data_IF_334072470062
#
_entry.id   IF_334072470062
#
_cell.length_a   1.000
_cell.length_b   1.000
_cell.length_c   1.000
_cell.angle_alpha   90.00
_cell.angle_beta   90.00
_cell.angle_gamma   90.00
#
_symmetry.space_group_name_H-M   'P 1'
#
loop_
_entity.id
_entity.type
_entity.pdbx_description
1 polymer ?
#
# COMPACT_ATOMS: atom_id res chain seq x y z
N UNK A 1 -24.78 22.68 3.02
CA UNK A 1 -23.82 22.13 2.43
C UNK A 1 -23.82 20.71 2.92
N UNK A 2 -24.13 20.11 4.20
CA UNK A 2 -24.69 19.22 4.73
C UNK A 2 -25.37 18.06 3.78
N UNK A 3 -25.25 16.79 3.99
CA UNK A 3 -25.84 15.90 3.28
C UNK A 3 -25.29 14.14 3.82
N UNK A 4 -26.31 13.55 4.01
CA UNK A 4 -26.38 12.07 4.39
C UNK A 4 -26.58 11.29 3.58
N UNK A 5 -26.81 11.49 2.49
CA UNK A 5 -27.12 10.97 0.79
C UNK A 5 -28.52 9.93 1.11
N UNK A 6 -29.47 9.80 1.96
CA UNK A 6 -30.77 9.39 1.86
C UNK A 6 -31.78 10.06 0.67
N UNK A 7 -31.07 10.99 0.45
CA UNK A 7 -32.05 11.71 -1.16
C UNK A 7 -31.27 10.69 -2.24
N UNK A 8 -30.63 10.24 -1.88
CA UNK A 8 -29.71 9.50 -3.74
C UNK A 8 -29.49 10.28 -4.32
N UNK A 9 -28.74 11.57 -3.72
CA UNK A 9 -27.96 12.71 -4.66
C UNK A 9 -26.77 12.94 -3.59
N UNK A 10 -25.78 12.77 -4.30
CA UNK A 10 -24.40 13.45 -4.04
C UNK A 10 -24.22 14.84 -3.69
N UNK A 11 -25.39 15.39 -4.52
CA UNK A 11 -25.58 17.32 -4.49
C UNK A 11 -25.90 17.57 -3.21
N UNK A 12 -24.97 18.44 -2.69
CA UNK A 12 -24.83 19.55 -3.82
C UNK A 12 -23.08 19.47 -3.85
N UNK A 13 -22.12 18.68 -3.26
CA UNK A 13 -20.92 18.12 -3.81
C UNK A 13 -20.77 17.57 -4.53
N UNK A 14 -19.45 17.94 -5.41
CA UNK A 14 -19.41 17.36 -6.85
C UNK A 14 -18.15 16.84 -6.99
N UNK A 15 -18.40 15.44 -7.81
CA UNK A 15 -17.47 14.34 -7.99
C UNK A 15 -16.91 14.96 -8.91
N UNK A 16 -15.35 14.97 -8.61
CA UNK A 16 -14.16 15.34 -9.31
C UNK A 16 -13.45 14.27 -10.16
N UNK A 17 -13.73 13.01 -9.72
CA UNK A 17 -13.11 11.79 -9.46
C UNK A 17 -12.57 11.47 -10.93
N UNK A 18 -11.51 10.68 -11.70
CA UNK A 18 -11.73 9.83 -12.87
C UNK A 18 -12.88 8.83 -12.61
N UNK A 19 -13.65 8.06 -14.01
CA UNK A 19 -14.85 7.51 -14.58
C UNK A 19 -13.96 6.19 -13.71
N UNK A 20 -12.61 5.62 -13.67
CA UNK A 20 -12.63 4.78 -13.47
C UNK A 20 -12.91 4.51 -11.70
N UNK A 21 -12.04 5.27 -10.92
CA UNK A 21 -12.31 5.53 -9.40
C UNK A 21 -13.34 6.36 -9.19
N UNK A 22 -14.66 6.39 -8.49
CA UNK A 22 -15.50 7.59 -8.21
C UNK A 22 -16.00 7.39 -6.73
N UNK A 23 -16.98 8.50 -6.55
CA UNK A 23 -17.82 8.51 -5.97
C UNK A 23 -19.22 7.87 -6.42
N UNK A 24 -19.89 6.83 -5.33
CA UNK A 24 -21.43 6.49 -5.62
C UNK A 24 -21.80 5.66 -4.22
N UNK A 25 -23.62 6.48 -4.30
CA UNK A 25 -24.28 6.19 -3.54
C UNK A 25 -24.50 4.36 -2.88
N UNK A 26 -24.08 4.02 -1.82
CA UNK A 26 -24.31 2.47 -1.66
C UNK A 26 -25.52 3.17 -0.72
N UNK A 27 -26.34 1.99 -1.10
CA UNK A 27 -27.82 1.59 -0.14
C UNK A 27 -27.32 0.49 0.69
N UNK A 28 -27.16 0.65 1.98
CA UNK A 28 -26.33 -0.87 2.56
C UNK A 28 -27.59 -2.05 2.45
N UNK A 29 -28.96 -2.39 2.00
CA UNK A 29 -29.48 -2.86 2.04
C UNK A 29 -29.24 -3.92 0.80
N UNK A 30 -29.05 -2.81 -0.17
CA UNK A 30 -28.54 -3.38 -1.32
C UNK A 30 -27.00 -3.33 -1.77
N UNK A 31 -25.96 -3.47 -1.20
CA UNK A 31 -24.63 -3.31 -1.87
C UNK A 31 -23.93 -4.01 -3.16
N UNK A 32 -23.38 -3.06 -3.87
CA UNK A 32 -22.73 -3.64 -4.86
C UNK A 32 -21.49 -4.42 -5.24
N UNK A 33 -20.54 -4.56 -3.58
CA UNK A 33 -19.71 -5.14 -2.71
C UNK A 33 -20.23 -6.22 -2.18
N UNK A 34 -21.07 -7.35 -2.26
CA UNK A 34 -21.62 -8.07 -1.24
C UNK A 34 -20.63 -8.66 -0.08
N UNK A 35 -19.67 -9.01 -0.42
CA UNK A 35 -18.94 -9.66 0.31
C UNK A 35 -17.95 -9.09 0.87
N UNK A 36 -17.97 -7.49 0.90
CA UNK A 36 -17.66 -5.84 1.04
C UNK A 36 -18.33 -5.46 1.49
N UNK A 37 -19.26 -5.80 2.32
CA UNK A 37 -20.49 -4.76 2.99
C UNK A 37 -20.22 -4.27 3.63
N UNK A 38 -20.55 -3.08 3.67
CA UNK A 38 -20.01 -1.80 5.02
C UNK A 38 -20.71 -2.28 6.47
N UNK A 39 -20.35 -1.95 7.33
CA UNK A 39 -20.74 -1.91 8.47
C UNK A 39 -22.28 -0.88 8.96
N UNK A 40 -23.28 -1.37 9.88
CA UNK A 40 -24.54 -0.03 10.23
C UNK A 40 -23.91 1.10 10.19
N UNK A 41 -23.99 1.91 9.34
CA UNK A 41 -23.82 3.51 9.51
C UNK A 41 -25.11 3.71 10.34
N UNK A 42 -23.88 5.15 11.56
CA UNK A 42 -24.29 5.81 12.45
C UNK A 42 -25.91 6.60 12.47
N UNK A 43 -26.36 6.38 11.42
CA UNK A 43 -27.28 7.04 10.88
C UNK A 43 -28.09 6.59 9.54
N UNK A 44 -29.08 6.30 8.99
CA UNK A 44 -29.29 5.96 7.64
C UNK A 44 -29.70 4.98 6.76
N UNK A 45 -29.21 4.44 5.48
CA UNK A 45 -28.77 3.43 5.44
C UNK A 45 -28.29 3.86 3.68
N UNK A 46 -28.13 4.98 3.16
CA UNK A 46 -27.30 5.26 2.19
C UNK A 46 -26.04 5.82 2.60
N UNK A 47 -25.04 5.76 1.94
CA UNK A 47 -23.89 6.29 2.25
C UNK A 47 -22.86 6.50 0.81
N UNK A 48 -21.83 7.31 0.99
CA UNK A 48 -20.93 8.08 -0.20
C UNK A 48 -19.81 6.80 -0.19
N UNK A 49 -19.56 5.84 -1.37
CA UNK A 49 -18.54 4.29 -1.08
C UNK A 49 -17.88 4.73 -2.32
N UNK A 50 -16.83 4.71 -2.22
CA UNK A 50 -15.81 4.63 -3.96
C UNK A 50 -15.82 3.26 -4.35
N UNK A 51 -16.30 3.54 -6.05
CA UNK A 51 -16.53 2.76 -6.89
C UNK A 51 -15.14 2.69 -7.70
N UNK A 52 -14.84 1.05 -7.56
CA UNK A 52 -13.54 1.30 -8.38
C UNK A 52 -14.01 -0.13 -9.66
N UNK A 53 -15.22 0.02 -9.85
CA UNK A 53 -15.67 -0.59 -11.22
C UNK A 53 -15.09 -2.23 -11.44
N UNK A 54 -15.72 -2.68 -12.45
CA UNK A 54 -15.35 -4.39 -12.45
C UNK A 54 -14.12 -4.89 -11.98
N UNK A 55 -13.35 -3.79 -12.42
CA UNK A 55 -11.60 -4.59 -12.78
C UNK A 55 -10.71 -4.38 -11.13
N UNK A 56 -11.65 -3.47 -9.90
CA UNK A 56 -11.11 -3.07 -9.05
C UNK A 56 -9.44 -2.05 -9.18
N UNK A 57 -9.74 -0.81 -9.95
CA UNK A 57 -9.14 -0.32 -10.30
C UNK A 57 -8.52 1.09 -8.94
N UNK A 58 -7.37 0.79 -8.94
CA UNK A 58 -6.44 1.88 -8.19
C UNK A 58 -6.70 2.89 -8.57
N UNK A 59 -6.58 4.03 -7.58
CA UNK A 59 -7.03 5.89 -7.45
C UNK A 59 -7.65 6.56 -6.68
N UNK A 60 -7.70 7.51 -6.95
CA UNK A 60 -8.41 8.77 -5.90
C UNK A 60 -9.67 8.91 -6.07
N UNK A 61 -10.65 9.07 -5.67
CA UNK A 61 -11.98 9.20 -5.38
C UNK A 61 -12.24 10.92 -4.84
N UNK A 62 -12.12 11.96 -5.90
CA UNK A 62 -12.14 13.51 -5.42
C UNK A 62 -13.57 13.54 -5.25
N UNK A 63 -13.77 14.09 -3.72
CA UNK A 63 -15.23 14.85 -3.85
C UNK A 63 -15.06 16.24 -3.32
N UNK A 64 -15.78 17.24 -3.79
CA UNK A 64 -15.23 18.53 -3.41
C UNK A 64 -16.66 19.40 -3.13
N UNK A 65 -16.76 20.55 -2.11
CA UNK A 65 -17.89 20.89 -1.56
C UNK A 65 -17.85 22.24 -2.98
N UNK A 66 -19.20 22.95 -2.41
CA UNK A 66 -19.67 24.11 -3.23
C UNK A 66 -18.90 25.18 -2.33
N UNK A 67 -18.30 26.10 -2.65
CA UNK A 67 -17.57 27.30 -2.07
C UNK A 67 -18.31 27.92 -0.98
N UNK A 68 -17.71 28.03 0.33
CA UNK A 68 -18.17 28.84 0.97
C UNK A 68 -17.18 29.84 1.81
N UNK A 69 -17.79 30.79 2.38
CA UNK A 69 -16.98 31.78 3.53
C UNK A 69 -17.44 31.29 4.81
N UNK A 70 -16.52 31.41 6.22
CA UNK A 70 -16.15 31.54 7.01
C UNK A 70 -15.28 32.12 8.29
N UNK A 71 -15.72 32.72 9.47
CA UNK A 71 -15.07 33.20 10.29
C UNK A 71 -13.92 31.55 11.48
N UNK A 72 -15.08 31.01 11.95
CA UNK A 72 -15.30 29.51 12.38
C UNK A 72 -16.33 28.64 11.98
N UNK A 73 -16.18 27.54 11.59
CA UNK A 73 -16.98 26.45 11.51
C UNK A 73 -16.41 25.30 11.96
N UNK A 74 -17.45 24.65 12.52
CA UNK A 74 -16.34 22.67 12.55
C UNK A 74 -17.35 21.98 11.42
N UNK A 75 -16.55 21.11 10.91
CA UNK A 75 -16.90 20.32 9.88
C UNK A 75 -16.66 18.72 10.66
N UNK A 76 -18.08 17.87 10.56
CA UNK A 76 -17.86 16.86 10.88
C UNK A 76 -18.41 15.85 10.18
N UNK A 77 -18.08 14.38 10.01
CA UNK A 77 -18.34 13.77 9.06
C UNK A 77 -18.58 11.78 9.86
N UNK A 78 -19.46 10.97 9.31
CA UNK A 78 -19.27 9.69 9.30
C UNK A 78 -18.60 8.95 8.38
N UNK A 79 -17.35 8.08 8.72
CA UNK A 79 -16.50 7.55 8.17
C UNK A 79 -16.82 6.30 8.65
N UNK A 80 -15.96 4.94 7.67
CA UNK A 80 -15.73 3.48 7.71
C UNK A 80 -14.56 3.57 6.30
N UNK A 81 -13.80 2.68 6.95
CA UNK A 81 -12.34 2.55 5.89
C UNK A 81 -11.92 1.15 6.53
N UNK A 82 -11.87 0.33 4.96
CA UNK A 82 -11.20 -0.98 5.36
C UNK A 82 -10.31 -1.13 4.32
N UNK A 83 -8.99 -1.70 4.67
CA UNK A 83 -7.88 -2.62 3.49
C UNK A 83 -7.55 -3.70 4.02
N UNK A 84 -7.21 -4.59 2.28
CA UNK A 84 -6.63 -5.65 3.25
C UNK A 84 -5.24 -5.39 3.55
N UNK A 85 -4.22 -4.39 2.93
CA UNK A 85 -3.19 -4.30 3.31
C UNK A 85 -3.53 -2.69 3.86
N UNK A 86 -2.58 -2.95 5.42
CA UNK A 86 -2.69 -1.29 5.66
C UNK A 86 -2.08 -0.12 5.43
N UNK A 87 -2.29 1.30 5.19
CA UNK A 87 -2.12 2.17 4.68
C UNK A 87 -2.30 2.50 3.09
N UNK A 88 -2.65 1.61 2.73
CA UNK A 88 -2.58 1.37 1.10
C UNK A 88 -3.88 2.19 0.54
N UNK A 89 -4.77 2.08 1.48
CA UNK A 89 -6.61 2.85 1.18
C UNK A 89 -6.60 3.94 2.25
N UNK A 90 -6.68 5.06 2.17
CA UNK A 90 -7.05 6.21 2.84
C UNK A 90 -8.15 7.31 2.99
N UNK A 91 -8.93 8.10 3.14
CA UNK A 91 -9.20 9.25 3.34
C UNK A 91 -8.48 10.20 4.07
N UNK A 92 -8.58 11.52 2.89
CA UNK A 92 -7.67 12.68 3.16
C UNK A 92 -8.74 13.52 3.08
N UNK A 93 -8.59 14.98 4.15
CA UNK A 93 -9.57 16.15 4.22
C UNK A 93 -8.65 16.92 4.01
N UNK A 94 -8.63 17.73 2.72
CA UNK A 94 -8.02 19.15 2.54
C UNK A 94 -9.27 20.47 2.43
N UNK A 95 -8.28 21.71 3.10
CA UNK A 95 -8.63 22.78 2.85
C UNK A 95 -8.08 23.78 1.41
N UNK A 96 -8.89 23.89 0.97
CA UNK A 96 -8.41 24.89 -0.78
C UNK A 96 -8.93 26.10 0.09
N UNK A 97 -7.78 26.72 -0.14
CA UNK A 97 -7.83 28.58 0.40
C UNK A 97 -7.20 29.18 -0.91
N UNK A 98 -8.34 29.75 -1.76
CA UNK A 98 -8.43 30.20 -3.15
C UNK A 98 -7.36 29.77 -3.97
N UNK A 99 -7.32 28.49 -3.70
CA UNK A 99 -6.29 27.46 -5.38
C UNK A 99 -5.41 26.88 -4.42
N UNK A 100 -5.00 27.14 -3.13
CA UNK A 100 -4.10 26.39 -2.58
C UNK A 100 -4.88 25.33 -1.50
N UNK A 101 -4.75 24.31 -1.87
CA UNK A 101 -4.76 23.06 -0.83
C UNK A 101 -3.85 22.61 0.31
N UNK A 102 -4.71 22.69 1.41
CA UNK A 102 -3.61 22.59 2.72
C UNK A 102 -4.54 21.35 3.16
N UNK A 103 -3.54 19.93 4.19
CA UNK A 103 -4.20 18.89 4.59
C UNK A 103 -4.80 19.19 5.56
N UNK A 104 -6.07 19.23 6.05
CA UNK A 104 -6.44 19.09 8.08
C UNK A 104 -6.57 17.76 8.40
N UNK A 105 -6.43 16.65 7.66
CA UNK A 105 -6.83 15.22 8.31
C UNK A 105 -6.32 14.16 7.24
N UNK A 106 -5.79 13.34 7.93
CA UNK A 106 -5.49 11.74 7.32
C UNK A 106 -6.10 10.82 8.01
N UNK A 107 -6.51 9.77 7.60
CA UNK A 107 -7.48 8.81 8.31
C UNK A 107 -6.47 7.18 8.09
N UNK A 108 -5.31 7.04 7.58
CA UNK A 108 -5.06 5.83 7.77
C UNK A 108 -4.49 5.06 8.78
N UNK A 109 -4.54 5.47 9.89
CA UNK A 109 -4.31 5.06 11.04
C UNK A 109 -5.89 3.85 11.20
N UNK A 110 -6.53 4.21 10.63
CA UNK A 110 -8.03 3.00 10.54
C UNK A 110 -8.13 1.89 9.24
N UNK A 111 -7.45 2.39 8.55
CA UNK A 111 -7.55 0.94 7.42
C UNK A 111 -6.51 -0.30 7.88
N UNK A 112 -7.31 -1.04 8.54
CA UNK A 112 -7.41 -2.24 8.70
C UNK A 112 -8.58 -3.53 8.03
N UNK A 113 -7.72 -4.73 7.94
CA UNK A 113 -8.68 -5.44 7.19
C UNK A 113 -10.00 -5.96 8.67
N UNK A 114 -9.29 -6.06 9.48
CA UNK A 114 -10.25 -6.05 10.61
C UNK A 114 -11.35 -4.94 11.17
N UNK A 115 -11.76 -3.71 10.53
CA UNK A 115 -11.80 -2.38 10.84
C UNK A 115 -13.14 -2.88 10.35
N UNK A 116 -14.38 -3.01 11.73
CA UNK A 116 -15.90 -2.96 10.90
C UNK A 116 -16.71 -1.73 12.07
N UNK A 117 -15.80 -1.03 12.31
CA UNK A 117 -16.69 0.00 12.99
C UNK A 117 -16.88 1.34 11.79
N UNK A 118 -17.97 1.73 12.36
CA UNK A 118 -18.03 3.39 11.80
C UNK A 118 -18.06 4.50 12.58
N UNK A 119 -17.09 5.27 12.08
CA UNK A 119 -16.54 6.14 13.44
C UNK A 119 -16.83 8.11 12.98
N UNK A 120 -16.60 8.80 13.95
CA UNK A 120 -17.20 10.37 13.35
C UNK A 120 -15.81 10.91 13.54
N UNK A 121 -15.80 12.00 12.63
CA UNK A 121 -14.03 12.79 12.96
C UNK A 121 -14.93 14.72 12.59
N UNK A 122 -14.16 15.37 13.25
CA UNK A 122 -14.69 16.81 13.41
C UNK A 122 -13.66 17.78 13.25
N UNK A 123 -13.51 18.39 12.57
CA UNK A 123 -11.99 19.59 11.88
C UNK A 123 -12.64 20.97 12.31
N UNK A 124 -11.73 21.81 12.95
CA UNK A 124 -12.22 23.46 12.93
C UNK A 124 -11.49 24.32 11.68
N UNK A 125 -12.61 24.95 10.97
CA UNK A 125 -12.33 25.41 10.02
C UNK A 125 -12.31 27.03 10.11
N UNK A 126 -11.04 28.03 10.02
CA UNK A 126 -10.95 29.18 11.02
C UNK A 126 -10.38 29.77 8.97
N UNK A 127 -10.92 31.27 9.27
CA UNK A 127 -10.13 31.81 8.07
C UNK A 127 -10.92 33.30 8.48
N UNK A 128 -9.75 34.34 8.57
CA UNK A 128 -10.07 35.97 9.06
C UNK A 128 -9.95 36.32 8.24
N UNK A 129 -9.61 35.93 6.91
CA UNK A 129 -9.52 36.95 5.54
C UNK A 129 -10.57 36.81 4.28
N UNK A 130 -11.47 36.46 4.53
CA UNK A 130 -12.92 36.24 3.61
C UNK A 130 -12.46 35.58 2.21
N UNK A 131 -11.66 34.57 2.37
CA UNK A 131 -11.48 33.71 1.68
C UNK A 131 -12.04 32.47 0.56
N UNK A 132 -12.45 32.34 -0.38
CA UNK A 132 -12.87 31.40 -1.13
C UNK A 132 -12.74 29.95 -0.46
N UNK A 133 -13.62 29.25 0.37
CA UNK A 133 -12.58 28.03 0.68
C UNK A 133 -13.77 26.98 -0.20
N UNK A 134 -12.86 25.84 -0.15
CA UNK A 134 -13.82 24.77 -1.07
C UNK A 134 -13.06 23.21 0.37
N UNK A 135 -14.13 22.57 1.14
CA UNK A 135 -13.31 21.04 1.17
C UNK A 135 -13.19 19.93 0.12
N UNK A 136 -11.89 19.00 0.07
CA UNK A 136 -11.67 18.29 -0.75
C UNK A 136 -11.38 16.93 -0.08
N UNK A 137 -12.56 15.82 -0.68
CA UNK A 137 -12.39 14.69 -0.14
C UNK A 137 -11.11 14.07 -0.74
N UNK A 138 -10.30 13.43 -0.66
CA UNK A 138 -9.19 12.76 -1.48
C UNK A 138 -9.59 11.05 -1.15
N UNK A 139 -10.33 9.92 -1.62
CA UNK A 139 -10.09 8.73 -0.85
C UNK A 139 -9.36 8.08 -1.94
N UNK A 140 -8.20 7.55 -1.38
CA UNK A 140 -7.22 6.67 -1.97
C UNK A 140 -7.61 5.07 -1.69
N UNK A 141 -8.12 4.78 -2.59
CA UNK A 141 -8.67 3.38 -2.31
C UNK A 141 -7.85 1.88 -3.36
N UNK A 142 -7.36 0.91 -2.71
CA UNK A 142 -6.48 0.17 -3.00
C UNK A 142 -7.45 -1.03 -3.78
N UNK A 143 -6.50 -2.26 -4.53
CA UNK A 143 -6.92 -2.78 -5.47
C UNK A 143 -7.35 -4.46 -4.88
N UNK A 144 -7.67 -4.32 -3.65
CA UNK A 144 -8.19 -5.69 -2.51
C UNK A 144 -9.79 -5.70 -2.87
N UNK A 145 -10.17 -6.74 -2.79
CA UNK A 145 -11.61 -6.82 -2.80
C UNK A 145 -11.99 -6.50 -1.62
N UNK A 146 -11.27 -6.66 -0.20
CA UNK A 146 -11.68 -5.93 1.03
C UNK A 146 -11.45 -4.15 0.76
N UNK A 147 -10.66 -3.94 0.37
CA UNK A 147 -10.55 -2.21 0.22
C UNK A 147 -11.77 -1.61 -0.07
N UNK A 148 -12.20 -0.37 0.85
CA UNK A 148 -12.79 0.37 1.38
C UNK A 148 -12.98 1.50 1.75
N UNK A 149 -13.21 2.58 0.74
CA UNK A 149 -13.36 3.83 1.73
C UNK A 149 -15.02 4.44 1.22
N UNK A 150 -15.91 4.74 2.70
CA UNK A 150 -16.85 5.49 2.47
C UNK A 150 -16.91 6.34 3.55
N UNK A 151 -17.63 7.52 3.30
CA UNK A 151 -18.21 8.89 3.91
C UNK A 151 -19.72 8.93 4.14
N UNK A 152 -20.40 9.55 5.37
CA UNK A 152 -21.49 9.65 5.94
C UNK A 152 -21.67 11.14 6.63
N UNK A 153 -22.82 11.62 6.99
CA UNK A 153 -23.60 12.35 7.46
C UNK A 153 -22.43 13.84 7.69
N UNK A 154 -22.34 13.89 6.42
CA UNK A 154 -21.39 15.36 6.28
C UNK A 154 -22.46 16.38 6.72
N UNK A 155 -21.80 17.13 7.50
CA UNK A 155 -22.40 18.54 9.10
C UNK A 155 -21.48 19.46 8.94
N UNK A 156 -21.89 20.89 8.96
CA UNK A 156 -21.38 21.82 9.38
C UNK A 156 -21.93 22.20 10.44
N UNK A 157 -21.22 23.00 11.68
CA UNK A 157 -21.65 23.41 12.79
C UNK A 157 -21.33 24.63 13.00
N UNK A 158 -21.67 25.08 13.95
CA UNK A 158 -21.40 26.78 14.44
C UNK A 158 -20.22 26.27 16.05
N UNK A 159 -20.95 25.63 16.23
CA UNK A 159 -20.53 25.36 17.82
C UNK A 159 -19.84 23.95 17.77
N UNK A 160 -19.04 23.60 18.53
CA UNK A 160 -17.89 22.62 18.49
C UNK A 160 -18.80 21.34 19.26
N UNK A 161 -18.63 20.03 18.37
CA UNK A 161 -19.55 18.65 19.46
C UNK A 161 -18.81 18.79 20.78
N UNK A 162 -19.33 18.73 22.00
CA UNK A 162 -18.59 18.26 23.13
C UNK A 162 -18.21 17.04 23.37
N UNK A 163 -17.24 16.23 22.34
CA UNK A 163 -16.85 14.64 22.78
C UNK A 163 -16.06 14.47 24.05
N UNK A 164 -16.68 14.41 25.11
CA UNK A 164 -15.78 14.06 26.10
C UNK A 164 -15.51 12.36 25.90
N UNK A 165 -14.65 12.42 25.87
CA UNK A 165 -13.59 11.08 25.97
C UNK A 165 -12.03 11.36 25.28
N UNK A 166 -11.35 11.82 26.23
CA UNK A 166 -9.88 11.65 25.75
C UNK A 166 -8.92 9.96 25.85
N UNK A 167 -8.58 9.43 24.93
CA UNK A 167 -7.66 7.90 25.33
C UNK A 167 -6.77 8.85 26.36
N UNK A 168 -6.93 8.04 27.45
CA UNK A 168 -5.49 8.22 28.76
C UNK A 168 -4.64 6.93 27.68
N UNK A 169 -3.56 7.68 27.63
CA UNK A 169 -1.98 7.04 27.45
C UNK A 169 -1.56 5.96 28.91
N UNK A 170 -2.23 4.70 28.80
CA UNK A 170 -1.99 3.84 29.70
C UNK A 170 -0.45 3.43 29.75
N UNK A 171 0.43 4.24 30.57
CA UNK A 171 1.92 3.86 30.40
C UNK A 171 1.87 1.89 31.47
N UNK A 172 1.93 1.03 30.98
CA UNK A 172 1.52 -0.05 31.21
C UNK A 172 3.42 -0.47 31.71
N UNK A 173 3.70 -0.36 32.60
CA UNK A 173 5.08 -0.69 33.47
C UNK A 173 5.12 -2.06 33.24
N UNK A 174 6.13 -2.73 32.68
CA UNK A 174 6.49 -4.12 32.84
C UNK A 174 7.15 -4.41 34.03
N UNK A 175 6.06 -5.59 34.64
CA UNK A 175 6.66 -6.41 35.84
C UNK A 175 6.66 -7.57 35.86
N UNK A 176 7.80 -9.00 35.43
CA UNK A 176 7.85 -9.89 35.75
C UNK A 176 6.89 -10.83 36.98
N UNK A 177 5.68 -11.98 36.62
CA UNK A 177 5.28 -12.72 37.66
C UNK A 177 6.07 -14.27 37.91
N UNK A 178 6.57 -13.94 39.91
CA UNK A 178 7.07 -14.89 39.74
C UNK A 178 6.20 -16.07 40.36
N UNK A 179 6.07 -17.26 40.08
CA UNK A 179 5.95 -18.42 40.76
C UNK A 179 5.12 -18.82 42.08
N UNK A 180 3.80 -19.51 42.18
CA UNK A 180 3.20 -20.40 42.48
C UNK A 180 2.13 -19.81 43.76
N UNK A 181 1.14 -21.10 44.10
CA UNK A 181 0.70 -21.54 44.67
C UNK A 181 -0.79 -21.14 45.30
N UNK A 182 -1.57 -21.61 45.19
CA UNK A 182 -2.49 -22.67 45.67
C UNK A 182 -3.65 -21.87 46.90
N UNK A 183 -5.21 -22.24 47.26
CA UNK A 183 -5.79 -23.04 47.71
C UNK A 183 -7.04 -23.18 47.19
N UNK A 184 -7.98 -24.02 47.58
CA UNK A 184 -9.30 -24.31 47.33
C UNK A 184 -10.71 -23.94 47.42
N UNK A 185 -11.71 -23.91 46.78
CA UNK A 185 -12.91 -24.40 47.70
C UNK A 185 -13.97 -23.44 47.24
N UNK A 186 -15.76 -23.79 47.44
CA UNK A 186 -16.19 -24.75 46.97
C UNK A 186 -17.85 -24.76 46.56
N UNK A 187 -18.26 -25.69 46.00
CA UNK A 187 -19.55 -25.85 46.06
C UNK A 187 -20.55 -25.02 45.99
N UNK A 188 -21.91 -24.78 45.14
CA UNK A 188 -23.56 -25.09 45.34
C UNK A 188 -24.13 -25.64 43.97
N UNK A 189 -25.04 -26.80 43.96
CA UNK A 189 -25.60 -26.47 42.94
C UNK A 189 -27.24 -26.64 43.51
N UNK A 190 -28.54 -26.07 42.36
CA UNK A 190 -29.62 -26.43 42.58
C UNK A 190 -30.80 -26.30 41.19
N UNK A 191 -31.46 -27.04 41.30
CA UNK A 191 -32.45 -27.65 39.82
C UNK A 191 -33.68 -27.40 39.64
N UNK A 192 -34.14 -27.57 38.21
CA UNK A 192 -35.39 -27.87 37.92
C UNK A 192 -35.93 -26.60 37.02
N UNK A 193 -37.14 -26.79 36.44
CA UNK A 193 -37.96 -27.91 35.97
C UNK A 193 -37.68 -27.99 34.06
N UNK A 194 -38.15 -29.32 33.41
CA UNK A 194 -38.77 -30.05 32.39
C UNK A 194 -40.24 -29.19 32.18
N UNK A 195 -41.11 -29.63 30.99
CA UNK A 195 -40.94 -30.45 30.13
C UNK A 195 -41.23 -29.83 28.57
N UNK A 196 -40.86 -31.22 27.62
CA UNK A 196 -42.08 -31.64 26.67
C UNK A 196 -40.68 -33.00 26.04
N UNK A 197 -42.11 -33.67 25.83
CA UNK A 197 -42.37 -35.36 25.89
C UNK A 197 -42.40 -35.99 24.01
N UNK A 198 -41.13 -36.61 24.24
CA UNK A 198 -41.65 -38.06 22.88
C UNK A 198 -42.54 -37.85 21.67
N UNK A 199 -41.83 -38.87 21.04
CA UNK A 199 -41.06 -40.36 20.98
C UNK A 199 -40.38 -40.26 19.12
N UNK A 200 -39.46 -41.06 18.81
CA UNK A 200 -39.38 -42.74 19.22
C UNK A 200 -38.27 -43.19 18.58
N UNK A 201 -36.86 -43.75 18.48
CA UNK A 201 -36.45 -45.09 18.77
C UNK A 201 -36.66 -45.95 17.08
N UNK A 202 -35.57 -46.54 16.55
CA UNK A 202 -34.63 -47.02 17.53
C UNK A 202 -33.31 -47.91 17.03
N UNK A 203 -31.96 -48.04 17.62
CA UNK A 203 -31.21 -48.69 17.45
C UNK A 203 -30.86 -49.40 16.51
N UNK A 204 -29.55 -49.97 16.51
CA UNK A 204 -28.24 -50.33 17.63
C UNK A 204 -27.32 -50.69 16.71
N UNK A 205 -25.82 -50.67 18.07
CA UNK A 205 -24.87 -51.19 17.60
C UNK A 205 -23.99 -51.66 16.99
N UNK A 206 -22.52 -51.92 16.67
CA UNK A 206 -21.62 -51.81 17.98
C UNK A 206 -20.02 -52.15 17.11
N UNK A 207 -19.20 -51.26 17.69
CA UNK A 207 -17.51 -52.16 17.73
C UNK A 207 -17.45 -53.14 17.55
N UNK A 208 -16.03 -53.38 16.78
CA UNK A 208 -14.94 -54.02 17.35
C UNK A 208 -14.01 -53.98 16.60
N UNK A 209 -12.92 -54.35 16.70
CA UNK A 209 -11.09 -54.93 15.87
C UNK A 209 -10.60 -55.55 16.11
N UNK A 210 -9.76 -56.15 14.91
CA UNK A 210 -8.60 -56.37 15.42
C UNK A 210 -7.58 -57.30 14.20
N UNK A 211 -5.94 -56.79 13.85
CA UNK A 211 -5.33 -57.10 12.89
C UNK A 211 -4.59 -59.13 13.18
N UNK A 212 -4.59 -58.95 11.90
CA UNK A 212 -3.29 -59.75 11.55
C UNK A 212 -2.38 -60.00 10.18
N UNK A 213 -1.47 -60.11 9.96
CA UNK A 213 -0.76 -60.15 9.17
C UNK A 213 -0.61 -61.26 8.05
N UNK A 214 -0.10 -62.01 6.99
CA UNK A 214 0.24 -63.25 5.87
C UNK A 214 0.80 -62.93 4.82
N UNK A 215 1.57 -63.75 4.22
CA UNK A 215 2.58 -63.19 3.17
C UNK A 215 3.03 -64.35 2.42
N UNK A 216 2.81 -64.32 0.98
CA UNK A 216 3.40 -65.15 -0.36
C UNK A 216 2.88 -66.54 -0.43
N UNK A 217 2.68 -66.79 -1.93
CA UNK A 217 3.81 -67.35 -2.30
C UNK A 217 3.31 -67.69 -3.77
N UNK A 218 4.00 -68.17 -4.75
CA UNK A 218 3.90 -68.03 -6.37
C UNK A 218 3.84 -69.73 -6.99
N UNK A 219 2.76 -69.46 -8.49
CA UNK A 219 3.85 -70.18 -9.35
C UNK A 219 2.85 -70.04 -10.87
N UNK A 220 3.43 -70.90 -11.88
CA UNK A 220 3.31 -70.70 -12.93
C UNK A 220 2.56 -70.98 -14.46
N UNK A 221 3.10 -70.65 -15.59
CA UNK A 221 2.71 -71.78 -16.82
C UNK A 221 1.27 -71.37 -17.50
N UNK A 222 1.04 -71.39 -18.69
CA UNK A 222 2.14 -71.19 -19.97
C UNK A 222 1.58 -70.48 -21.06
N UNK A 223 2.23 -70.20 -22.32
CA UNK A 223 1.57 -70.09 -23.16
C UNK A 223 0.75 -70.10 -24.47
N UNK A 224 0.13 -69.33 -24.92
CA UNK A 224 -0.02 -69.44 -26.43
C UNK A 224 -1.12 -68.28 -26.67
N UNK A 225 -0.58 -67.24 -27.75
CA UNK A 225 -0.70 -66.15 -28.95
C UNK A 225 -2.97 -66.42 -29.64
N UNK A 226 -3.31 -65.11 -29.40
CA UNK A 226 -3.96 -64.56 -30.64
C UNK A 226 -4.02 -63.05 -30.32
N UNK A 227 -4.22 -62.14 -31.31
CA UNK A 227 -4.54 -60.87 -31.23
C UNK A 227 -5.91 -60.22 -31.32
N UNK A 228 -6.05 -59.53 -30.32
CA UNK A 228 -6.51 -58.05 -30.80
C UNK A 228 -6.45 -57.30 -29.81
N UNK A 229 -6.78 -55.79 -30.57
CA UNK A 229 -6.55 -54.54 -29.81
C UNK A 229 -8.03 -54.19 -29.19
N UNK A 230 -7.60 -53.71 -27.69
CA UNK A 230 -8.50 -53.10 -26.76
C UNK A 230 -8.51 -51.50 -27.41
N UNK A 231 -9.62 -50.80 -27.74
CA UNK A 231 -9.93 -49.52 -28.21
C UNK A 231 -9.79 -48.29 -26.70
N UNK A 232 -8.68 -47.22 -27.63
CA UNK A 232 -8.64 -46.11 -27.07
C UNK A 232 -9.77 -45.05 -26.85
N UNK A 233 -9.87 -44.07 -26.09
CA UNK A 233 -11.45 -43.40 -25.99
C UNK A 233 -11.57 -42.19 -27.36
N UNK A 234 -12.85 -42.11 -27.62
CA UNK A 234 -12.99 -40.72 -28.82
C UNK A 234 -12.97 -40.01 -28.27
N UNK A 235 -11.93 -39.04 -29.35
CA UNK A 235 -12.16 -37.58 -29.61
C UNK A 235 -13.31 -37.07 -29.99
N UNK A 236 -13.82 -35.75 -29.28
CA UNK A 236 -15.21 -35.39 -30.09
C UNK A 236 -14.80 -34.90 -31.20
N UNK A 237 -15.10 -34.64 -32.33
CA UNK A 237 -14.94 -33.98 -33.52
C UNK A 237 -16.00 -33.24 -33.84
N UNK A 238 -15.86 -31.65 -33.83
CA UNK A 238 -16.92 -30.61 -34.08
C UNK A 238 -17.13 -30.27 -35.58
N UNK A 239 -17.66 -30.58 -36.28
CA UNK A 239 -17.70 -29.75 -37.85
C UNK A 239 -17.61 -28.47 -37.88
N UNK A 240 -17.09 -27.92 -39.15
CA UNK A 240 -17.71 -26.24 -39.01
C UNK A 240 -18.68 -25.99 -39.75
N UNK A 241 -19.22 -24.85 -39.40
CA UNK A 241 -20.74 -24.08 -39.93
C UNK A 241 -20.53 -23.06 -40.68
N UNK A 242 -21.05 -23.05 -41.93
CA UNK A 242 -21.08 -22.20 -42.51
C UNK A 242 -21.71 -20.70 -42.68
N UNK A 243 -21.22 -19.62 -42.58
CA UNK A 243 -21.86 -18.34 -42.56
C UNK A 243 -21.17 -17.23 -42.99
N UNK A 244 -22.23 -16.41 -43.92
CA UNK A 244 -21.28 -15.92 -44.87
C UNK A 244 -20.43 -14.87 -45.54
N UNK A 245 -19.64 -14.71 -46.42
CA UNK A 245 -18.48 -13.62 -46.82
C UNK A 245 -19.23 -12.52 -46.98
N UNK A 246 -18.67 -11.50 -45.96
CA UNK A 246 -18.93 -10.19 -46.14
C UNK A 246 -17.64 -9.31 -46.53
N UNK A 247 -17.75 -8.57 -47.82
CA UNK A 247 -16.62 -8.22 -48.41
C UNK A 247 -15.82 -7.02 -47.49
N UNK A 248 -14.70 -7.42 -47.09
CA UNK A 248 -13.84 -6.24 -46.90
C UNK A 248 -13.18 -5.29 -47.40
N UNK A 249 -13.50 -4.24 -47.31
CA UNK A 249 -12.44 -2.88 -48.59
C UNK A 249 -11.63 -2.75 -47.75
N UNK A 250 -10.08 -3.21 -48.79
CA UNK A 250 -8.96 -2.63 -48.03
C UNK A 250 -9.04 -1.68 -48.34
N UNK A 251 -8.69 -0.34 -47.26
CA UNK A 251 -8.14 1.06 -47.73
C UNK A 251 -6.49 0.96 -47.49
N UNK A 252 -6.12 1.50 -48.07
CA UNK A 252 -4.18 1.87 -47.98
C UNK A 252 -4.18 3.03 -46.97
N UNK A 253 -3.49 2.98 -46.06
CA UNK A 253 -3.20 4.60 -45.55
C UNK A 253 -2.46 5.22 -46.20
N UNK A 254 -2.45 6.47 -46.94
CA UNK A 254 -2.17 7.43 -47.53
C UNK A 254 -1.16 8.36 -46.46
N UNK A 255 0.42 8.25 -46.60
CA UNK A 255 0.91 9.53 -45.82
C UNK A 255 0.78 10.94 -45.84
N UNK A 256 0.29 10.89 -44.76
CA UNK A 256 -0.29 12.43 -44.64
C UNK A 256 0.01 13.01 -43.21
N UNK A 257 1.26 14.19 -43.45
CA UNK A 257 1.64 15.67 -42.79
C UNK A 257 1.85 15.15 -40.96
N UNK A 258 3.17 15.45 -40.83
CA UNK A 258 3.36 15.61 -39.18
C UNK A 258 3.13 17.33 -38.72
N UNK A 259 1.93 16.79 -37.75
CA UNK A 259 1.94 18.47 -36.83
C UNK A 259 2.71 18.62 -35.88
N UNK A 260 3.83 19.48 -35.90
CA UNK A 260 4.57 20.24 -35.23
C UNK A 260 3.60 20.52 -34.25
N UNK A 261 3.76 20.50 -32.92
CA UNK A 261 3.39 21.29 -32.05
C UNK A 261 4.69 21.61 -31.15
N UNK A 262 4.88 23.06 -31.28
CA UNK A 262 6.01 23.94 -30.61
C UNK A 262 5.34 24.44 -29.57
N UNK A 263 6.00 24.11 -28.72
CA UNK A 263 5.70 24.73 -27.56
C UNK A 263 6.53 26.03 -27.50
N UNK A 264 6.16 27.44 -26.44
CA UNK A 264 6.54 28.11 -26.75
C UNK A 264 7.83 28.71 -25.60
N UNK A 265 8.65 28.69 -26.46
CA UNK A 265 10.17 28.80 -25.62
C UNK A 265 10.41 30.44 -24.76
N UNK A 266 10.05 30.57 -23.04
CA UNK A 266 10.20 32.12 -22.95
C UNK A 266 11.64 32.10 -23.34
N UNK A 267 11.79 33.27 -23.43
CA UNK A 267 13.54 34.07 -23.18
C UNK A 267 14.10 33.78 -22.22
N UNK A 268 15.27 33.40 -21.47
CA UNK A 268 16.18 33.29 -20.46
C UNK A 268 16.54 34.66 -20.36
N UNK A 269 16.79 35.27 -19.18
CA UNK A 269 17.98 36.74 -19.16
C UNK A 269 18.78 36.44 -18.28
N UNK A 270 20.03 37.12 -18.47
CA UNK A 270 20.89 36.67 -18.13
C UNK A 270 21.12 37.22 -16.39
N UNK A 271 21.70 36.78 -15.49
CA UNK A 271 21.77 37.11 -14.20
C UNK A 271 23.39 38.31 -14.24
N UNK A 272 22.99 39.40 -14.05
CA UNK A 272 23.70 40.70 -14.01
C UNK A 272 25.22 39.61 -13.25
N UNK A 273 26.35 40.56 -13.21
CA UNK A 273 27.17 40.02 -12.66
C UNK A 273 27.90 41.15 -11.57
N UNK A 274 27.86 41.09 -10.50
CA UNK A 274 28.73 41.58 -9.45
C UNK A 274 29.80 41.47 -8.38
N UNK A 275 31.30 41.46 -8.72
CA UNK A 275 32.16 41.46 -7.99
C UNK A 275 31.76 42.61 -6.34
N UNK A 276 32.09 41.30 -5.51
CA UNK A 276 33.45 42.70 -4.41
C UNK A 276 33.77 41.50 -3.72
N UNK A 277 35.10 42.00 -3.03
CA UNK A 277 36.31 41.75 -2.33
C UNK A 277 36.69 41.44 -1.15
N UNK A 278 37.32 40.47 -0.99
CA UNK A 278 38.65 40.66 0.28
C UNK A 278 38.21 41.31 1.91
N UNK A 279 38.19 39.88 2.74
CA UNK A 279 38.74 40.19 3.85
C UNK A 279 39.37 41.34 4.81
N UNK A 280 38.76 40.94 5.98
CA UNK A 280 38.99 41.77 7.55
C UNK A 280 38.91 41.16 8.49
N UNK A 281 39.50 40.52 9.25
CA UNK A 281 40.12 40.11 10.79
C UNK A 281 39.86 41.04 11.64
N UNK A 282 39.09 40.10 12.97
CA UNK A 282 39.39 40.52 14.26
C UNK A 282 38.27 40.25 15.36
N UNK A 283 39.04 39.12 16.06
CA UNK A 283 38.30 38.89 17.46
C UNK A 283 37.68 39.96 18.43
N UNK A 284 36.28 39.50 19.05
CA UNK A 284 36.11 39.31 20.72
C UNK A 284 35.36 38.10 21.35
N UNK A 285 35.35 37.37 22.02
CA UNK A 285 35.02 36.82 23.33
C UNK A 285 33.46 36.90 23.38
N UNK A 286 33.08 35.62 24.13
CA UNK A 286 31.81 35.60 24.76
C UNK A 286 30.42 36.03 25.01
N UNK A 287 29.54 35.00 24.77
CA UNK A 287 28.94 34.17 26.12
C UNK A 287 28.66 32.93 25.40
N UNK A 288 28.13 32.50 27.38
CA UNK A 288 27.72 30.88 26.88
C UNK A 288 26.21 30.39 26.79
N UNK A 289 25.61 30.35 25.74
CA UNK A 289 24.01 29.51 25.97
C UNK A 289 24.25 27.92 25.90
N UNK A 290 23.88 27.00 26.12
CA UNK A 290 23.91 26.03 26.26
C UNK A 290 22.46 25.39 25.50
N UNK A 291 22.67 25.85 24.21
CA UNK A 291 22.04 25.19 22.81
C UNK A 291 21.96 23.80 22.38
N UNK A 292 21.77 22.74 22.89
CA UNK A 292 21.42 21.79 22.65
C UNK A 292 21.12 21.44 21.53
N UNK A 293 22.04 21.98 19.97
CA UNK A 293 21.56 21.52 18.57
C UNK A 293 21.62 19.85 18.57
N UNK A 294 20.80 19.20 18.64
CA UNK A 294 21.33 17.60 17.56
C UNK A 294 21.62 18.19 16.64
N UNK A 295 23.21 17.32 15.95
CA UNK A 295 23.86 17.38 15.05
C UNK A 295 23.11 17.17 14.26
N UNK A 296 22.93 17.78 13.26
CA UNK A 296 22.64 17.40 11.66
C UNK A 296 23.86 16.44 11.03
N UNK A 297 23.36 15.02 11.09
CA UNK A 297 24.04 14.12 10.87
C UNK A 297 24.15 13.79 9.86
N UNK A 298 25.38 14.04 9.52
CA UNK A 298 25.93 13.75 8.03
C UNK A 298 26.46 12.74 7.19
N UNK A 299 26.43 12.22 6.29
CA UNK A 299 26.51 11.19 5.61
C UNK A 299 27.73 10.62 5.71
N UNK A 300 28.03 9.48 6.00
CA UNK A 300 29.59 8.84 6.05
C UNK A 300 30.50 9.89 4.80
N UNK A 301 31.72 10.13 5.42
CA UNK A 301 32.59 10.98 4.58
C UNK A 301 33.30 9.93 3.36
N UNK A 302 33.26 8.55 3.77
CA UNK A 302 34.08 7.59 2.81
C UNK A 302 33.36 7.95 1.34
N UNK A 303 32.26 7.85 1.33
CA UNK A 303 31.06 7.11 0.31
C UNK A 303 31.26 9.15 -0.42
N UNK A 304 30.99 10.33 0.24
CA UNK A 304 30.91 11.24 -0.27
C UNK A 304 31.92 11.78 -0.86
N UNK A 305 33.08 11.38 -0.90
CA UNK A 305 34.59 11.59 -1.75
C UNK A 305 34.23 10.86 -3.34
N UNK A 306 33.39 9.95 -3.66
CA UNK A 306 33.48 9.54 -4.73
C UNK A 306 31.89 9.92 -5.30
N UNK A 307 32.33 10.85 -6.70
CA UNK A 307 31.47 11.26 -7.56
C UNK A 307 30.88 10.20 -8.25
N UNK A 308 30.71 9.00 -8.05
CA UNK A 308 29.69 7.87 -8.68
C UNK A 308 29.04 7.25 -7.68
N UNK A 309 29.21 7.53 -6.46
CA UNK A 309 28.20 7.23 -5.29
C UNK A 309 28.17 8.41 -4.67
N UNK A 310 27.28 9.19 -5.20
CA UNK A 310 26.51 10.75 -4.17
C UNK A 310 25.85 10.13 -2.97
N UNK A 311 26.36 10.71 -1.71
CA UNK A 311 25.44 10.55 -0.70
C UNK A 311 24.22 11.66 -0.08
N UNK A 312 22.93 11.49 0.03
CA UNK A 312 21.70 12.40 0.32
C UNK A 312 21.28 11.74 1.91
N UNK A 313 20.94 12.93 2.70
CA UNK A 313 20.34 12.65 4.15
C UNK A 313 18.90 12.88 3.47
N UNK A 314 18.06 11.95 3.76
CA UNK A 314 16.21 12.08 3.29
C UNK A 314 16.09 11.59 4.33
N UNK A 315 15.22 12.41 5.36
CA UNK A 315 14.30 12.03 7.08
C UNK A 315 15.60 12.34 7.52
N UNK A 316 16.31 11.57 8.34
CA UNK A 316 17.03 11.85 9.63
C UNK A 316 17.79 10.35 8.79
N UNK A 317 17.67 9.83 7.98
CA UNK A 317 18.71 8.84 7.34
C UNK A 317 19.90 8.59 6.90
N UNK A 318 20.62 8.48 6.19
CA UNK A 318 21.58 8.60 4.42
C UNK A 318 21.56 7.71 3.50
N UNK A 319 21.47 7.95 2.47
CA UNK A 319 21.44 7.01 1.61
C UNK A 319 22.03 7.28 0.57
N UNK A 320 22.98 6.55 -0.12
CA UNK A 320 23.92 7.21 -1.23
C UNK A 320 24.02 5.78 -2.73
N UNK A 321 23.83 6.85 -3.64
CA UNK A 321 22.91 6.39 -4.77
C UNK A 321 24.20 5.97 -5.97
N UNK A 322 24.14 4.95 -6.12
CA UNK A 322 25.29 4.95 -7.31
C UNK A 322 24.86 5.46 -8.69
N UNK A 323 25.35 6.57 -9.84
CA UNK A 323 25.40 7.01 -10.43
C UNK A 323 25.90 6.50 -11.88
N UNK A 324 27.29 5.30 -11.70
CA UNK A 324 28.10 4.96 -12.70
C UNK A 324 27.71 4.35 -13.45
N UNK A 325 27.77 4.04 -14.99
CA UNK A 325 27.66 3.15 -16.02
C UNK A 325 28.32 1.63 -15.83
N UNK A 326 28.78 0.98 -14.85
CA UNK A 326 28.93 0.07 -14.90
C UNK A 326 27.46 -0.81 -14.10
N UNK A 327 27.06 -1.45 -14.72
CA UNK A 327 26.05 -2.37 -14.49
C UNK A 327 26.69 -3.62 -13.68
N UNK A 328 25.70 -3.71 -12.14
CA UNK A 328 26.52 -5.08 -11.44
C UNK A 328 24.92 -5.66 -11.20
N UNK A 329 25.91 -6.99 -10.76
CA UNK A 329 24.88 -8.66 -9.65
C UNK A 329 24.89 -7.64 -8.38
N UNK A 330 24.36 -8.55 -7.76
CA UNK A 330 23.69 -8.37 -6.61
C UNK A 330 24.84 -8.44 -5.28
N UNK A 331 25.64 -9.35 -5.53
CA UNK A 331 26.72 -9.52 -4.36
C UNK A 331 27.86 -8.28 -4.31
N UNK A 332 28.25 -7.61 -5.58
CA UNK A 332 29.29 -6.72 -6.03
C UNK A 332 28.44 -5.66 -5.59
N UNK A 333 27.35 -5.33 -5.83
CA UNK A 333 26.87 -3.89 -5.28
C UNK A 333 26.42 -4.07 -3.58
N UNK A 334 26.07 -4.86 -3.02
CA UNK A 334 26.53 -5.48 -1.38
C UNK A 334 27.45 -5.19 -0.83
N UNK A 335 28.54 -5.80 -1.65
CA UNK A 335 30.01 -5.77 -1.35
C UNK A 335 30.86 -3.83 -1.39
N UNK A 336 30.17 -3.51 -2.16
CA UNK A 336 30.80 -1.94 -2.24
C UNK A 336 29.76 -0.86 -1.10
N UNK A 337 28.73 -1.47 -0.91
CA UNK A 337 27.94 -0.69 0.49
C UNK A 337 28.98 -0.84 1.85
N UNK A 338 28.68 -2.20 1.67
CA UNK A 338 29.92 -2.91 3.11
C UNK A 338 31.27 -2.24 3.07
N UNK A 339 32.12 -1.95 2.07
CA UNK A 339 33.11 -1.21 2.12
C UNK A 339 32.70 0.13 2.03
N UNK A 340 32.08 0.30 2.20
CA UNK A 340 31.56 2.15 2.42
C UNK A 340 30.81 1.67 3.81
N UNK A 341 30.83 0.58 5.09
CA UNK A 341 30.54 0.62 6.42
C UNK A 341 28.90 1.30 6.01
N UNK A 342 28.37 0.58 5.35
CA UNK A 342 26.95 0.68 4.79
C UNK A 342 26.40 -0.50 4.40
N UNK A 343 24.88 -0.45 4.49
CA UNK A 343 24.52 -2.22 3.85
C UNK A 343 23.78 -1.51 2.22
N UNK A 344 22.99 -2.77 1.51
CA UNK A 344 22.32 -2.39 0.47
C UNK A 344 20.81 -1.97 1.49
N UNK A 345 20.21 -1.04 0.41
CA UNK A 345 19.08 -0.25 0.63
C UNK A 345 18.39 -1.51 1.42
N UNK A 346 17.79 -1.26 2.64
CA UNK A 346 16.43 -1.81 3.44
C UNK A 346 15.12 -0.90 2.83
N UNK A 347 14.10 -1.54 3.07
CA UNK A 347 13.34 -0.62 2.79
C UNK A 347 11.73 -1.24 3.87
N UNK A 348 11.84 -1.00 5.06
CA UNK A 348 11.16 -1.43 6.41
C UNK A 348 10.00 -0.48 6.07
N UNK A 349 9.62 0.43 5.84
CA UNK A 349 8.63 1.29 6.19
C UNK A 349 8.03 2.15 4.38
N UNK A 350 6.65 2.33 4.68
CA UNK A 350 6.23 3.09 3.41
C UNK A 350 6.89 4.65 3.64
N UNK A 351 6.91 5.22 4.99
CA UNK A 351 7.50 6.58 4.36
C UNK A 351 9.01 6.34 4.17
N UNK A 352 9.51 5.38 4.31
CA UNK A 352 10.92 5.53 3.68
C UNK A 352 10.61 4.80 2.06
N UNK A 353 9.95 3.88 1.84
CA UNK A 353 9.66 3.61 0.09
C UNK A 353 9.65 4.87 -0.73
N UNK A 354 8.31 5.62 -0.08
CA UNK A 354 8.00 6.63 -0.78
C UNK A 354 8.98 7.66 -0.64
N UNK A 355 9.80 7.95 0.12
CA UNK A 355 10.74 9.11 0.68
C UNK A 355 11.96 8.63 -0.73
N UNK A 356 12.18 7.61 -0.82
CA UNK A 356 13.27 7.00 -1.90
C UNK A 356 12.91 7.19 -3.01
N UNK A 357 11.70 6.80 -3.67
CA UNK A 357 11.04 7.28 -4.74
C UNK A 357 10.92 8.50 -5.08
N UNK A 358 10.29 9.51 -4.12
CA UNK A 358 10.22 10.73 -4.90
C UNK A 358 12.01 11.33 -5.19
N UNK A 359 12.58 10.78 -4.34
CA UNK A 359 13.87 11.48 -3.94
C UNK A 359 14.94 11.00 -5.20
N UNK A 360 14.23 9.53 -5.76
CA UNK A 360 15.04 8.76 -7.34
C UNK A 360 14.12 9.69 -8.58
N UNK A 361 12.78 9.69 -8.24
CA UNK A 361 12.06 10.54 -9.47
C UNK A 361 12.23 12.49 -9.66
N UNK A 362 12.67 12.76 -8.57
CA UNK A 362 13.00 14.34 -8.87
C UNK A 362 14.42 14.73 -9.41
N UNK A 363 15.60 13.46 -9.04
CA UNK A 363 16.94 14.10 -9.15
C UNK A 363 17.01 13.41 -10.44
N UNK A 364 17.20 14.65 -11.31
CA UNK A 364 17.67 14.79 -12.61
C UNK A 364 19.07 13.83 -13.42
N UNK A 365 19.57 13.71 -12.14
CA UNK A 365 20.97 12.92 -12.06
C UNK A 365 21.27 11.57 -11.79
N UNK A 366 20.10 11.24 -11.03
CA UNK A 366 19.66 9.70 -10.72
C UNK A 366 18.75 9.25 -11.68
N UNK A 367 19.11 9.12 -13.35
CA UNK A 367 18.02 8.89 -14.28
C UNK A 367 17.13 8.37 -13.74
N UNK A 368 16.22 8.65 -14.17
CA UNK A 368 14.38 7.92 -13.66
C UNK A 368 14.19 6.50 -14.14
N UNK A 369 15.22 6.03 -15.20
CA UNK A 369 15.36 4.94 -15.96
C UNK A 369 16.13 3.90 -15.14
N UNK A 370 16.01 4.08 -13.91
CA UNK A 370 16.66 3.49 -12.75
C UNK A 370 16.25 1.93 -12.56
N UNK A 371 16.96 0.71 -12.19
CA UNK A 371 17.03 -0.49 -11.78
C UNK A 371 17.92 -0.28 -10.58
N UNK A 372 17.35 -0.38 -9.10
CA UNK A 372 18.49 -0.39 -8.26
C UNK A 372 18.17 -1.80 -7.58
N UNK A 373 19.19 -2.10 -6.99
CA UNK A 373 19.25 -3.66 -6.12
C UNK A 373 18.24 -3.23 -4.76
N UNK A 374 18.21 -3.92 -3.91
CA UNK A 374 17.68 -3.76 -2.72
C UNK A 374 18.61 -4.89 -1.71
N UNK A 375 18.64 -4.45 -0.40
CA UNK A 375 19.07 -5.98 0.54
C UNK A 375 18.22 -7.04 0.44
N UNK A 376 16.99 -6.93 -0.04
CA UNK A 376 16.30 -7.92 -0.13
C UNK A 376 16.40 -9.24 -1.03
N UNK A 377 16.34 -10.55 -0.55
CA UNK A 377 16.68 -11.57 -0.71
C UNK A 377 15.09 -12.64 -0.21
N UNK A 378 15.75 -14.13 -1.03
CA UNK A 378 14.63 -15.11 -0.38
C UNK A 378 15.37 -15.96 -0.06
N UNK A 379 15.03 -16.38 1.51
CA UNK A 379 15.52 -17.19 1.69
C UNK A 379 14.51 -18.91 1.70
N UNK A 380 15.68 -19.82 0.90
CA UNK A 380 14.96 -21.20 0.94
C UNK A 380 14.92 -22.42 2.28
N UNK A 381 16.06 -21.55 3.36
CA UNK A 381 15.84 -22.37 3.97
C UNK A 381 14.33 -22.17 5.34
N UNK A 382 13.92 -20.92 4.86
CA UNK A 382 13.37 -20.05 6.16
C UNK A 382 11.39 -20.07 5.02
N UNK A 383 11.56 -19.90 3.80
CA UNK A 383 10.66 -20.15 2.99
C UNK A 383 9.93 -18.66 2.88
N UNK A 384 10.78 -17.41 3.50
CA UNK A 384 9.91 -16.10 3.39
C UNK A 384 11.30 -15.21 2.45
N UNK A 385 10.76 -13.65 2.13
CA UNK A 385 11.71 -12.92 2.04
C UNK A 385 12.34 -12.38 3.27
N UNK A 386 13.71 -11.85 2.85
CA UNK A 386 14.23 -11.54 4.59
C UNK A 386 15.12 -10.14 3.97
N UNK A 387 15.70 -9.23 4.72
CA UNK A 387 16.62 -8.18 4.62
C UNK A 387 17.91 -8.55 4.52
N UNK A 388 18.60 -8.99 3.71
CA UNK A 388 19.86 -9.35 4.03
C UNK A 388 21.21 -8.08 4.02
N UNK A 389 20.87 -7.05 4.76
CA UNK A 389 21.43 -6.15 5.04
C UNK A 389 22.39 -6.39 6.31
N UNK A 390 22.20 -6.87 7.46
CA UNK A 390 23.09 -7.06 8.44
C UNK A 390 22.82 -8.65 9.56
N UNK A 391 23.44 -9.16 9.91
CA UNK A 391 23.01 -10.38 10.24
C UNK A 391 22.96 -10.19 11.61
N UNK A 392 22.27 -11.05 12.53
CA UNK A 392 20.68 -11.77 11.52
C UNK A 392 19.50 -11.29 10.77
N UNK A 393 19.56 -11.83 9.91
CA UNK A 393 18.46 -11.39 8.27
C UNK A 393 17.64 -11.27 8.90
N UNK A 394 16.81 -9.96 9.05
CA UNK A 394 15.29 -10.18 9.06
C UNK A 394 14.10 -10.69 8.43
N UNK A 395 12.81 -11.20 8.24
CA UNK A 395 12.10 -10.93 7.74
C UNK A 395 11.89 -9.66 7.09
N UNK A 396 11.10 -9.47 5.74
CA UNK A 396 10.16 -8.07 5.34
C UNK A 396 9.18 -7.86 6.61
N UNK A 397 9.17 -6.70 6.88
CA UNK A 397 8.19 -5.81 7.40
C UNK A 397 7.26 -4.87 6.57
N UNK A 398 7.26 -4.86 5.81
CA UNK A 398 7.18 -3.57 4.35
C UNK A 398 7.35 -4.77 3.17
N UNK A 399 6.18 -4.30 2.07
CA UNK A 399 6.30 -4.98 1.04
C UNK A 399 5.75 -4.07 -0.11
N UNK A 400 6.28 -3.39 -1.11
CA UNK A 400 5.69 -2.82 -2.47
C UNK A 400 6.28 -3.44 -3.87
N UNK A 401 5.62 -5.05 -3.21
CA UNK A 401 5.95 -5.78 -4.96
C UNK A 401 5.36 -5.45 -6.10
N UNK A 402 5.53 -5.16 -7.18
CA UNK A 402 4.78 -4.91 -8.02
C UNK A 402 3.60 -5.95 -8.55
N UNK A 403 2.98 -5.60 -9.58
CA UNK A 403 1.82 -6.37 -9.96
C UNK A 403 2.09 -7.22 -10.83
N UNK A 404 2.06 -9.09 -9.78
CA UNK A 404 2.45 -9.69 -10.78
C UNK A 404 3.62 -10.43 -9.75
N UNK A 405 4.52 -9.77 -8.59
CA UNK A 405 5.54 -10.39 -8.08
C UNK A 405 5.51 -10.54 -6.60
N UNK A 406 6.23 -11.50 -5.49
CA UNK A 406 7.10 -11.85 -6.66
C UNK A 406 6.66 -13.10 -7.35
N UNK A 407 7.66 -13.03 -8.57
CA UNK A 407 6.64 -13.44 -9.65
C UNK A 407 7.16 -15.24 -9.54
N UNK A 408 8.03 -15.48 -8.40
CA UNK A 408 8.89 -16.44 -8.21
C UNK A 408 9.27 -17.61 -9.38
N UNK A 409 9.42 -17.02 -10.26
CA UNK A 409 10.35 -17.75 -11.48
C UNK A 409 12.05 -18.31 -10.40
N UNK A 410 12.04 -19.75 -11.84
CA UNK A 410 12.77 -20.40 -11.11
C UNK A 410 14.65 -19.49 -11.01
N UNK A 411 14.88 -19.85 -10.00
CA UNK A 411 16.32 -18.89 -9.65
C UNK A 411 16.30 -16.96 -9.18
N UNK A 412 15.37 -16.79 -8.92
CA UNK A 412 14.84 -14.89 -9.16
C UNK A 412 14.83 -15.58 -7.67
N UNK A 413 16.03 -14.80 -6.42
CA UNK A 413 16.33 -14.52 -5.42
C UNK A 413 16.94 -13.27 -4.75
N UNK A 414 16.62 -12.20 -5.40
CA UNK A 414 17.23 -10.99 -5.33
C UNK A 414 16.11 -10.31 -5.51
N UNK A 415 16.17 -8.92 -4.57
CA UNK A 415 14.80 -7.94 -4.97
C UNK A 415 15.07 -7.14 -5.28
N UNK A 416 14.76 -6.12 -6.40
CA UNK A 416 15.64 -4.62 -7.12
C UNK A 416 14.25 -3.71 -7.07
N UNK A 417 14.12 -2.52 -7.26
CA UNK A 417 13.31 -1.46 -7.20
C UNK A 417 13.66 -0.94 -8.45
N UNK A 418 12.20 -0.54 -9.39
CA UNK A 418 12.12 -0.31 -10.60
C UNK A 418 11.53 1.10 -10.85
N UNK A 419 12.29 2.45 -10.68
CA UNK A 419 11.84 3.21 -10.65
C UNK A 419 11.32 4.29 -12.11
N UNK A 420 11.67 3.41 -13.20
CA UNK A 420 11.67 3.93 -14.64
C UNK A 420 10.31 4.17 -14.97
N UNK A 421 10.09 5.08 -15.47
CA UNK A 421 8.80 5.28 -16.39
C UNK A 421 8.09 4.05 -17.00
N UNK A 422 6.79 4.26 -16.99
CA UNK A 422 5.71 4.45 -16.32
C UNK A 422 6.00 4.57 -14.79
N UNK A 423 6.35 3.55 -14.38
CA UNK A 423 6.70 3.00 -12.89
C UNK A 423 5.65 4.13 -11.71
N UNK A 424 4.64 3.44 -10.86
CA UNK A 424 3.89 4.44 -10.10
C UNK A 424 4.37 3.58 -8.54
N UNK A 425 4.54 4.41 -7.65
CA UNK A 425 4.87 3.95 -6.25
C UNK A 425 3.76 3.30 -5.87
N UNK A 426 2.21 3.80 -6.02
CA UNK A 426 1.60 3.15 -5.81
C UNK A 426 0.82 1.97 -6.49
N UNK A 427 1.65 1.63 -7.31
CA UNK A 427 1.27 0.40 -8.69
C UNK A 427 2.12 -0.53 -7.56
N UNK A 428 2.72 -0.74 -6.88
CA UNK A 428 4.03 -1.68 -6.93
C UNK A 428 4.98 -1.27 -7.65
N UNK A 429 6.40 -1.34 -7.46
CA UNK A 429 7.67 -1.00 -8.31
C UNK A 429 8.83 -2.17 -7.45
N UNK A 430 8.36 -3.03 -6.99
CA UNK A 430 9.51 -4.18 -6.32
C UNK A 430 9.57 -5.05 -6.94
N UNK A 431 10.17 -5.99 -7.63
CA UNK A 431 10.65 -6.91 -8.64
C UNK A 431 11.88 -8.04 -8.09
N UNK A 432 11.68 -9.46 -8.96
CA UNK A 432 12.33 -10.28 -8.01
C UNK A 432 12.90 -10.86 -9.59
N UNK A 433 14.50 -10.81 -9.15
CA UNK A 433 15.29 -11.37 -10.40
C UNK A 433 16.62 -12.06 -9.68
N UNK A 434 17.25 -12.91 -10.68
CA UNK A 434 18.34 -13.78 -10.21
C UNK A 434 19.44 -12.84 -9.88
N UNK A 435 20.00 -13.30 -8.37
CA UNK A 435 21.21 -12.40 -7.22
C UNK A 435 22.89 -12.06 -8.94
N UNK A 436 22.40 -12.77 -9.68
CA UNK A 436 23.48 -12.61 -10.26
C UNK A 436 23.78 -12.22 -11.89
N UNK A 437 22.34 -11.87 -11.80
CA UNK A 437 21.44 -11.02 -13.75
C UNK A 437 22.38 -9.28 -13.35
N UNK A 438 23.42 -9.18 -14.07
CA UNK A 438 23.57 -7.97 -14.46
C UNK A 438 22.76 -7.07 -14.89
N UNK A 439 22.79 -5.66 -14.50
CA UNK A 439 22.17 -4.50 -15.01
C UNK A 439 21.48 -3.66 -14.37
N UNK A 440 21.43 -3.51 -13.16
CA UNK A 440 21.41 -2.81 -12.11
C UNK A 440 22.25 -2.04 -11.07
N UNK A 441 21.93 -1.05 -11.07
CA UNK A 441 22.46 0.25 -10.13
C UNK A 441 21.94 -0.31 -8.64
N UNK A 442 22.61 0.71 -7.61
CA UNK A 442 22.80 0.41 -6.14
C UNK A 442 22.55 1.17 -5.47
N UNK A 443 21.53 1.13 -3.82
CA UNK A 443 21.42 2.60 -3.33
C UNK A 443 22.09 1.47 -1.54
N UNK A 444 22.81 2.53 -0.96
CA UNK A 444 23.77 2.43 -0.05
C UNK A 444 23.07 2.87 1.35
N UNK A 445 22.69 2.71 2.41
CA UNK A 445 21.54 3.23 3.27
C UNK A 445 23.17 3.02 4.24
N UNK A 446 23.14 3.78 5.52
CA UNK A 446 23.47 4.24 6.59
C UNK A 446 23.47 2.83 7.69
N UNK A 447 23.97 2.46 8.30
CA UNK A 447 23.74 1.75 9.18
C UNK A 447 23.24 2.06 10.78
N UNK A 448 22.38 1.37 11.13
CA UNK A 448 21.47 2.03 12.30
C UNK A 448 22.25 2.04 13.78
#
# INVERSE_FOLDING_TARGET
MDNNFENGMVKPWIDQSDPAVKWKIENRNSPWEPENKAPLPLSGSNCLRVDRGTSLAFGVAILRSPVFNTTNTFFSFSFWIRSKWPQFTNLELYLDKNGNEGLLLSLYEYSDVNNRDWRRSEVEITDDTNSNLTLVFYAYCGTAAEDAVTIDDLYFSTDAILTTVRPTASTTSSTKPNTLTSSSSSTNSTSSTIPITTSSTTTTNAISSITTDGEMTSETTDEMTETNQTPEPTRRTLTPSTVPETTRRTLTPTPGEIITTTYPTFPVTDPISTEESSSGTTELTTDSTLTTTLPEEKCPEFLQANSSVPCHTIGTQCYCFYNGSSQLDWTSADQICRDGSMTLLTIETLEEDQSIFDYVISSSKLVPNGLYWTAGKYSQDNDEWEWASNEPFEPFSYENWGVGEPSNATDEYCAYANFSPPQNFSAGYWYDDRCATPGFKFICEQND
#
